data_IF_366132735474
#
_entry.id   IF_366132735474
#
_cell.length_a   1.000
_cell.length_b   1.000
_cell.length_c   1.000
_cell.angle_alpha   90.00
_cell.angle_beta   90.00
_cell.angle_gamma   90.00
#
_symmetry.space_group_name_H-M   'P 1'
#
loop_
_entity.id
_entity.type
_entity.pdbx_description
1 polymer ?
#
# COMPACT_ATOMS: atom_id res chain seq x y z
N UNK A 1 10.58 5.76 10.72
CA UNK A 1 11.89 5.61 11.96
C UNK A 1 12.92 5.45 10.75
N UNK A 2 14.21 6.57 11.77
CA UNK A 2 15.84 6.37 10.67
C UNK A 2 16.40 5.53 11.22
N UNK A 3 17.03 4.15 10.55
CA UNK A 3 17.94 3.21 10.57
C UNK A 3 19.11 2.85 9.86
N UNK A 4 20.02 2.25 10.50
CA UNK A 4 21.09 1.85 9.77
C UNK A 4 20.84 0.48 8.78
N UNK A 5 20.52 1.06 7.55
CA UNK A 5 20.30 -0.33 6.73
C UNK A 5 21.39 -0.97 6.50
N UNK A 6 22.49 -0.49 5.94
CA UNK A 6 23.86 -0.92 5.64
C UNK A 6 24.40 -1.81 7.08
N UNK A 7 25.17 -3.46 7.19
CA UNK A 7 25.20 -3.78 7.58
C UNK A 7 26.35 -4.85 7.33
N UNK A 8 27.79 -4.77 8.17
CA UNK A 8 28.39 -5.61 8.03
C UNK A 8 28.89 -6.89 9.37
N UNK A 9 29.09 -8.52 8.55
CA UNK A 9 29.20 -8.84 9.46
C UNK A 9 30.73 -9.40 10.34
N UNK A 10 30.65 -9.48 11.50
CA UNK A 10 31.94 -9.64 12.03
C UNK A 10 32.48 -10.61 11.86
N UNK A 11 31.77 -11.62 11.48
CA UNK A 11 32.72 -13.33 11.24
C UNK A 11 33.44 -13.35 10.19
N UNK A 12 32.45 -12.81 8.57
CA UNK A 12 32.86 -13.07 7.46
C UNK A 12 33.72 -11.79 6.56
N UNK A 13 32.80 -10.38 7.49
CA UNK A 13 33.48 -9.17 6.63
C UNK A 13 32.21 -8.79 5.58
N UNK A 14 31.34 -9.90 4.93
CA UNK A 14 30.18 -9.64 4.63
C UNK A 14 29.66 -8.33 4.55
N UNK A 15 29.21 -7.39 3.59
CA UNK A 15 28.10 -6.17 3.69
C UNK A 15 26.54 -6.06 2.95
N UNK A 16 26.12 -6.36 3.70
CA UNK A 16 24.85 -6.04 2.80
C UNK A 16 23.34 -5.04 3.35
N UNK A 17 22.53 -4.58 2.29
CA UNK A 17 21.63 -3.96 3.20
C UNK A 17 20.50 -5.00 3.51
N UNK A 18 20.24 -4.57 4.95
CA UNK A 18 19.37 -5.18 5.70
C UNK A 18 17.63 -4.76 4.92
N UNK A 19 18.01 -3.43 4.24
CA UNK A 19 16.42 -3.20 3.61
C UNK A 19 16.16 -4.13 1.96
N UNK A 20 16.97 -4.35 1.61
CA UNK A 20 16.97 -5.47 0.87
C UNK A 20 16.75 -7.15 1.15
N UNK A 21 17.29 -7.57 2.19
CA UNK A 21 16.83 -8.78 3.07
C UNK A 21 15.95 -9.12 3.60
N UNK A 22 15.55 -7.86 4.59
CA UNK A 22 14.66 -7.96 5.91
C UNK A 22 15.61 -8.93 7.35
N UNK A 23 16.43 -9.16 6.64
CA UNK A 23 17.10 -10.28 7.96
C UNK A 23 18.65 -9.57 8.26
N UNK A 24 18.88 -9.74 9.54
CA UNK A 24 19.84 -9.43 10.05
C UNK A 24 20.99 -10.32 10.55
N UNK A 25 21.09 -11.29 10.27
CA UNK A 25 21.83 -12.90 9.38
C UNK A 25 22.48 -12.42 8.31
N UNK A 26 23.65 -12.68 8.88
CA UNK A 26 24.33 -12.60 7.38
C UNK A 26 23.81 -13.72 6.16
N UNK A 27 23.66 -12.92 4.85
CA UNK A 27 23.61 -13.43 3.62
C UNK A 27 24.43 -14.63 3.41
N UNK A 28 25.88 -14.66 3.45
CA UNK A 28 26.98 -15.55 2.98
C UNK A 28 27.16 -16.58 3.98
N UNK A 29 27.01 -16.70 5.59
CA UNK A 29 27.69 -17.77 6.64
C UNK A 29 26.29 -17.45 7.61
N UNK A 30 24.98 -17.41 7.60
CA UNK A 30 23.70 -17.06 8.34
C UNK A 30 24.06 -16.86 9.02
N UNK A 31 25.60 -15.96 9.96
CA UNK A 31 25.77 -15.31 11.15
C UNK A 31 24.56 -14.45 11.80
N UNK A 32 24.22 -14.23 12.61
CA UNK A 32 23.58 -13.24 13.04
C UNK A 32 24.73 -12.68 14.07
N UNK A 33 25.74 -12.30 14.27
CA UNK A 33 26.90 -11.41 14.28
C UNK A 33 27.01 -10.31 13.25
N UNK A 34 26.77 -9.44 13.98
CA UNK A 34 26.41 -8.32 12.63
C UNK A 34 25.93 -6.90 13.11
N UNK A 35 27.06 -5.92 12.56
CA UNK A 35 26.69 -4.22 13.11
C UNK A 35 26.28 -3.28 11.71
N UNK A 36 25.36 -2.36 12.23
CA UNK A 36 24.91 -1.28 11.43
C UNK A 36 26.00 -0.49 10.83
N UNK A 37 26.65 -0.57 9.80
CA UNK A 37 27.29 0.32 9.48
C UNK A 37 26.59 1.76 8.41
N UNK A 38 27.55 2.74 8.32
CA UNK A 38 27.19 3.97 7.14
C UNK A 38 26.14 4.72 8.22
N UNK A 39 25.39 5.83 7.50
CA UNK A 39 24.46 6.62 7.81
C UNK A 39 22.59 5.82 8.31
N UNK A 40 22.28 6.77 8.70
CA UNK A 40 21.00 6.52 9.19
C UNK A 40 19.67 6.83 8.28
N UNK A 41 19.25 6.23 7.61
CA UNK A 41 18.41 6.34 5.99
C UNK A 41 16.94 6.20 7.12
N UNK A 42 16.19 7.16 6.87
CA UNK A 42 14.43 7.09 6.58
C UNK A 42 14.09 5.57 5.91
N UNK A 43 13.22 5.05 6.46
CA UNK A 43 12.32 3.78 6.45
C UNK A 43 11.53 3.60 6.96
N UNK A 44 10.33 3.32 6.32
CA UNK A 44 9.19 2.92 6.70
C UNK A 44 8.46 1.95 5.49
N UNK A 45 8.98 0.99 4.22
CA UNK A 45 8.70 0.01 3.65
C UNK A 45 9.75 -0.90 4.27
N UNK A 46 8.58 -2.42 4.57
CA UNK A 46 9.65 -3.59 4.57
C UNK A 46 9.07 -4.21 3.42
N UNK A 47 10.54 -5.34 3.28
CA UNK A 47 10.57 -6.03 1.91
C UNK A 47 9.97 -7.21 2.39
N UNK A 48 8.85 -7.13 2.79
CA UNK A 48 8.02 -8.57 2.83
C UNK A 48 6.80 -8.45 1.06
N UNK A 49 7.00 -9.79 0.67
CA UNK A 49 5.97 -10.36 -0.40
C UNK A 49 4.54 -10.39 0.44
N UNK A 50 3.43 -10.17 -0.70
CA UNK A 50 1.87 -10.68 -0.37
C UNK A 50 2.00 -11.90 -1.33
N UNK A 51 1.39 -13.43 -0.47
CA UNK A 51 1.22 -14.45 -1.32
C UNK A 51 0.04 -15.44 -0.51
N UNK A 52 -0.79 -15.09 -1.27
CA UNK A 52 -2.15 -15.78 -1.52
C UNK A 52 -2.52 -17.15 -1.98
N UNK A 53 -1.70 -17.74 -2.21
CA UNK A 53 -1.49 -19.17 -2.65
C UNK A 53 -2.52 -20.57 -1.94
N UNK A 54 -2.26 -20.03 -0.50
CA UNK A 54 -2.79 -20.86 0.18
C UNK A 54 -3.88 -20.80 0.58
N UNK A 55 -4.63 -19.66 0.48
CA UNK A 55 -5.92 -19.29 0.71
C UNK A 55 -6.78 -19.38 -0.52
N UNK A 56 -6.43 -18.98 -1.73
CA UNK A 56 -6.80 -19.78 -2.65
C UNK A 56 -7.33 -21.11 -3.05
N UNK A 57 -5.93 -22.17 -2.50
CA UNK A 57 -5.89 -23.57 -2.60
C UNK A 57 -7.31 -23.99 -1.60
N UNK A 58 -7.04 -23.18 -0.54
CA UNK A 58 -8.20 -23.48 0.58
C UNK A 58 -9.63 -23.48 -0.03
N UNK A 59 -10.12 -22.36 -0.26
CA UNK A 59 -10.84 -22.14 -1.07
C UNK A 59 -11.72 -22.67 -1.85
N UNK A 60 -11.20 -23.95 -2.37
CA UNK A 60 -11.43 -25.34 -2.95
C UNK A 60 -12.57 -25.26 -3.85
N UNK A 61 -13.61 -26.65 -4.03
CA UNK A 61 -14.70 -26.68 -4.80
C UNK A 61 -15.57 -26.07 -3.73
N UNK A 62 -15.41 -26.88 -2.68
CA UNK A 62 -17.15 -27.13 -1.92
C UNK A 62 -17.01 -25.62 -1.01
N UNK A 63 -15.77 -24.66 -0.40
CA UNK A 63 -15.60 -24.03 0.46
C UNK A 63 -15.86 -22.89 0.12
N UNK A 64 -16.63 -22.03 1.08
CA UNK A 64 -17.11 -20.69 1.14
C UNK A 64 -16.00 -19.36 1.33
N UNK A 65 -15.77 -18.27 0.95
CA UNK A 65 -15.32 -17.54 1.38
C UNK A 65 -15.10 -16.84 2.79
N UNK A 66 -16.45 -17.10 3.47
CA UNK A 66 -16.75 -17.05 4.95
C UNK A 66 -15.53 -18.08 5.36
N UNK A 67 -15.47 -19.24 5.19
CA UNK A 67 -15.03 -20.23 5.38
C UNK A 67 -13.19 -20.21 5.84
N UNK A 68 -12.63 -18.90 5.11
CA UNK A 68 -11.24 -18.77 5.03
C UNK A 68 -10.89 -17.23 4.94
N UNK A 69 -12.73 -16.77 5.49
CA UNK A 69 -12.01 -15.13 5.56
C UNK A 69 -11.06 -14.20 6.78
N UNK A 70 -11.53 -15.51 7.86
CA UNK A 70 -10.49 -14.76 9.49
C UNK A 70 -8.53 -14.63 8.71
N UNK A 71 -8.40 -15.34 8.56
CA UNK A 71 -7.04 -16.72 8.09
C UNK A 71 -6.72 -15.17 6.80
N UNK A 72 -7.61 -14.92 5.79
CA UNK A 72 -7.17 -13.88 5.23
C UNK A 72 -7.37 -12.73 5.51
N UNK A 73 -8.25 -12.00 6.28
CA UNK A 73 -8.48 -10.84 6.92
C UNK A 73 -7.02 -10.41 7.54
N UNK A 74 -6.46 -11.89 8.37
CA UNK A 74 -5.13 -11.38 8.81
C UNK A 74 -4.12 -11.28 7.82
N UNK A 75 -3.57 -12.38 7.42
CA UNK A 75 -2.63 -11.83 6.46
C UNK A 75 -2.82 -10.77 5.43
N UNK A 76 -3.58 -9.77 4.96
CA UNK A 76 -3.55 -8.89 4.61
C UNK A 76 -4.11 -7.76 5.46
N UNK A 77 -3.96 -7.52 6.48
CA UNK A 77 -3.55 -6.83 7.83
C UNK A 77 -2.05 -6.41 8.04
N UNK A 78 -1.47 -8.18 8.28
CA UNK A 78 -0.22 -8.40 8.38
C UNK A 78 0.31 -7.53 7.28
N UNK A 79 0.51 -7.77 6.04
CA UNK A 79 0.96 -7.13 5.08
C UNK A 79 0.42 -5.99 4.89
N UNK A 80 0.13 -5.10 4.47
CA UNK A 80 -0.92 -3.75 4.55
C UNK A 80 0.15 -2.82 5.58
N UNK A 81 0.00 -3.32 7.19
CA UNK A 81 0.85 -2.35 8.17
C UNK A 81 2.48 -2.52 7.90
N UNK A 82 2.79 -3.61 7.07
CA UNK A 82 4.23 -3.74 6.90
C UNK A 82 4.59 -3.05 5.92
N UNK A 83 3.95 -2.54 4.70
CA UNK A 83 3.94 -1.71 3.65
C UNK A 83 4.27 -0.14 3.95
N UNK A 84 5.38 0.62 3.63
CA UNK A 84 5.33 1.73 3.71
C UNK A 84 5.83 3.07 2.64
N UNK A 85 6.42 3.44 2.39
CA UNK A 85 6.08 4.45 1.13
C UNK A 85 7.90 5.33 1.08
N UNK A 86 8.66 5.04 2.08
CA UNK A 86 10.17 5.20 2.18
C UNK A 86 11.05 3.82 2.42
N UNK A 87 11.88 4.00 1.33
CA UNK A 87 13.06 2.74 1.36
C UNK A 87 13.94 3.03 1.29
N UNK A 88 15.09 2.83 2.53
CA UNK A 88 16.51 3.54 2.32
C UNK A 88 16.62 5.02 1.82
N UNK A 89 15.97 5.91 2.45
CA UNK A 89 15.53 7.20 2.26
C UNK A 89 14.89 7.49 0.40
N UNK A 90 14.53 6.72 0.19
CA UNK A 90 14.15 7.06 -1.60
C UNK A 90 12.50 6.99 -1.06
N UNK A 91 12.09 7.45 -1.58
CA UNK A 91 10.36 7.94 -1.56
C UNK A 91 9.96 6.81 -3.00
N UNK A 92 8.89 6.10 -2.06
CA UNK A 92 8.44 4.70 -3.17
C UNK A 92 6.68 5.29 -3.72
N UNK A 93 6.82 4.56 -4.66
CA UNK A 93 5.31 5.20 -5.13
C UNK A 93 4.47 4.28 -4.81
N UNK A 94 3.25 4.63 -4.75
CA UNK A 94 1.67 3.68 -4.03
C UNK A 94 1.61 2.72 -5.37
N UNK A 95 2.43 1.55 -4.70
CA UNK A 95 2.16 0.57 -6.13
C UNK A 95 0.89 -0.22 -5.83
N UNK A 96 0.31 -1.02 -6.70
CA UNK A 96 -0.81 -1.63 -7.06
C UNK A 96 -0.99 -2.92 -6.10
N UNK A 97 -0.29 -3.62 -5.78
CA UNK A 97 -0.14 -4.58 -4.32
C UNK A 97 -0.46 -4.48 -3.71
N UNK A 98 -0.03 -3.53 -2.95
CA UNK A 98 -0.53 -2.70 -1.75
C UNK A 98 -1.83 -2.33 -1.60
N UNK A 99 -2.55 -1.76 -2.57
CA UNK A 99 -3.76 -0.70 -2.88
C UNK A 99 -4.61 -2.50 -3.05
N UNK A 100 -4.40 -3.43 -3.95
CA UNK A 100 -5.67 -4.44 -4.03
C UNK A 100 -5.85 -5.19 -2.47
N UNK A 101 -4.32 -5.29 -2.05
CA UNK A 101 -4.27 -6.27 -0.81
C UNK A 101 -5.15 -5.57 0.59
N UNK A 102 -4.82 -4.19 0.43
CA UNK A 102 -6.34 -3.09 0.91
C UNK A 102 -7.49 -3.19 0.70
N UNK A 103 -7.65 -3.21 -0.50
CA UNK A 103 -9.13 -3.34 -0.94
C UNK A 103 -9.33 -5.05 -1.17
N UNK A 104 -9.03 -6.17 -1.17
CA UNK A 104 -9.39 -7.18 -1.01
C UNK A 104 -9.39 -7.41 0.77
N UNK A 105 -8.79 -6.95 1.30
CA UNK A 105 -9.04 -6.78 2.99
C UNK A 105 -10.37 -6.10 3.52
N UNK A 106 -10.91 -5.13 2.97
CA UNK A 106 -12.18 -4.34 3.36
C UNK A 106 -13.25 -5.02 2.35
N UNK A 107 -13.47 -5.61 1.50
CA UNK A 107 -14.27 -6.21 0.46
C UNK A 107 -14.86 -7.28 1.20
N UNK A 108 -13.37 -8.45 1.71
CA UNK A 108 -13.62 -9.61 2.37
C UNK A 108 -15.03 -9.43 4.10
N UNK A 109 -14.02 -7.89 4.76
CA UNK A 109 -14.80 -7.49 5.42
C UNK A 109 -16.21 -7.13 5.21
N UNK A 110 -16.48 -6.78 4.17
CA UNK A 110 -17.98 -6.27 4.01
C UNK A 110 -18.93 -8.04 3.66
N UNK A 111 -17.82 -8.79 2.93
CA UNK A 111 -18.80 -9.59 2.38
C UNK A 111 -19.22 -10.84 3.74
N UNK A 112 -18.39 -10.77 4.66
CA UNK A 112 -18.33 -11.61 5.44
C UNK A 112 -19.39 -11.44 7.09
N UNK A 113 -19.31 -9.72 7.25
CA UNK A 113 -20.64 -9.64 7.33
C UNK A 113 -21.90 -9.17 6.84
N UNK A 114 -22.14 -9.67 5.38
CA UNK A 114 -23.17 -9.65 4.77
C UNK A 114 -23.94 -11.05 4.66
N UNK A 115 -24.93 -11.05 5.58
CA UNK A 115 -26.09 -12.28 5.13
C UNK A 115 -26.20 -13.12 3.95
N UNK A 116 -26.33 -12.32 3.58
CA UNK A 116 -26.67 -13.22 2.01
C UNK A 116 -26.43 -12.07 1.12
N UNK A 117 -24.63 -12.09 0.45
CA UNK A 117 -23.77 -11.47 -0.23
C UNK A 117 -24.57 -11.88 -1.89
N UNK A 118 -24.60 -11.18 -2.39
CA UNK A 118 -24.86 -11.36 -3.85
C UNK A 118 -23.83 -11.99 -4.83
N UNK A 119 -24.16 -12.48 -6.02
CA UNK A 119 -22.89 -12.82 -6.65
C UNK A 119 -21.88 -11.71 -7.67
N UNK A 120 -22.46 -10.62 -7.90
CA UNK A 120 -21.48 -9.65 -7.95
C UNK A 120 -20.55 -9.49 -6.84
N UNK A 121 -20.92 -9.42 -5.80
CA UNK A 121 -20.05 -9.50 -4.19
C UNK A 121 -18.85 -10.07 -4.40
N UNK A 122 -19.94 -11.85 -4.83
CA UNK A 122 -18.86 -12.79 -4.69
C UNK A 122 -17.98 -12.72 -5.34
N UNK A 123 -18.16 -12.30 -6.77
CA UNK A 123 -17.06 -12.37 -8.11
C UNK A 123 -15.94 -11.97 -7.96
N UNK A 124 -16.62 -10.47 -7.27
CA UNK A 124 -15.66 -9.54 -6.56
C UNK A 124 -14.02 -9.46 -5.81
N UNK A 125 -14.90 -10.09 -4.71
CA UNK A 125 -13.97 -10.93 -3.80
C UNK A 125 -13.01 -11.86 -4.88
N UNK A 126 -13.82 -12.80 -5.87
CA UNK A 126 -13.19 -13.73 -5.73
C UNK A 126 -11.87 -12.98 -6.88
N UNK A 127 -12.14 -12.72 -7.58
CA UNK A 127 -11.74 -11.38 -8.83
C UNK A 127 -9.89 -10.55 -8.12
N UNK A 128 -10.54 -10.49 -6.97
CA UNK A 128 -9.51 -9.54 -5.51
C UNK A 128 -8.60 -10.57 -5.16
N UNK A 129 -8.85 -11.56 -4.73
CA UNK A 129 -8.25 -13.04 -4.24
C UNK A 129 -7.35 -13.51 -5.31
N UNK A 130 -7.46 -13.83 -6.40
CA UNK A 130 -6.69 -14.24 -7.78
C UNK A 130 -5.28 -13.56 -7.92
N UNK A 131 -5.98 -11.87 -7.91
CA UNK A 131 -5.02 -10.67 -8.53
C UNK A 131 -3.99 -10.11 -7.67
N UNK A 132 -4.33 -9.94 -6.53
CA UNK A 132 -3.81 -8.69 -5.27
C UNK A 132 -2.32 -8.95 -5.32
N UNK A 133 -2.03 -10.08 -5.14
CA UNK A 133 -0.82 -10.57 -4.70
C UNK A 133 0.22 -10.71 -6.13
N UNK A 134 -0.51 -10.36 -7.17
CA UNK A 134 0.08 -9.88 -8.40
C UNK A 134 0.12 -8.12 -8.99
N UNK A 135 -0.31 -7.47 -8.21
CA UNK A 135 -0.61 -6.39 -8.29
C UNK A 135 -2.14 -5.78 -9.05
N UNK A 136 -2.75 -7.15 -9.50
CA UNK A 136 -4.11 -6.90 -10.48
C UNK A 136 -5.09 -6.01 -9.72
N UNK A 137 -5.81 -5.32 -10.37
CA UNK A 137 -6.84 -4.31 -9.56
C UNK A 137 -8.23 -4.21 -10.44
N UNK A 138 -9.54 -4.19 -10.29
CA UNK A 138 -10.20 -4.31 -11.04
C UNK A 138 -10.53 -3.06 -11.37
N UNK A 139 -10.82 -2.91 -12.20
CA UNK A 139 -11.18 -1.27 -12.67
C UNK A 139 -12.33 -0.61 -12.48
N UNK A 140 -12.63 0.56 -12.02
CA UNK A 140 -13.36 1.79 -11.63
C UNK A 140 -14.55 1.03 -11.85
N UNK A 141 -14.88 0.80 -12.74
CA UNK A 141 -16.32 0.44 -13.36
C UNK A 141 -17.20 -1.04 -13.16
N UNK A 142 -16.12 -1.60 -12.89
CA UNK A 142 -16.71 -3.28 -12.43
C UNK A 142 -16.48 -3.40 -10.57
N UNK A 143 -16.22 -2.37 -10.14
CA UNK A 143 -16.80 -2.38 -8.60
C UNK A 143 -18.20 -2.29 -8.77
N UNK A 144 -18.81 -3.69 -7.78
CA UNK A 144 -20.01 -3.50 -7.08
C UNK A 144 -20.68 -2.42 -6.43
N UNK A 145 -21.86 -2.03 -6.23
CA UNK A 145 -21.89 -0.58 -5.55
C UNK A 145 -22.10 -0.91 -4.44
N UNK A 146 -22.38 -2.26 -3.61
CA UNK A 146 -22.31 -3.05 -2.24
C UNK A 146 -20.58 -2.33 -1.57
N UNK A 147 -20.10 -2.28 -2.65
CA UNK A 147 -18.06 -2.40 -2.90
C UNK A 147 -17.36 -0.90 -2.84
N UNK A 148 -18.39 0.01 -3.27
CA UNK A 148 -17.60 1.49 -3.31
C UNK A 148 -16.95 1.79 -2.36
N UNK A 149 -17.73 1.51 -1.06
CA UNK A 149 -17.67 2.03 -0.14
C UNK A 149 -16.09 1.47 0.60
N UNK A 150 -15.94 0.25 0.18
CA UNK A 150 -14.80 -0.62 0.46
C UNK A 150 -13.85 -0.42 -0.39
N UNK A 151 -13.68 -0.16 -1.54
CA UNK A 151 -13.22 0.53 -2.29
C UNK A 151 -12.41 2.00 -1.83
N UNK A 152 -13.25 2.79 -1.57
CA UNK A 152 -12.74 3.67 -0.88
C UNK A 152 -12.18 4.29 0.46
N UNK A 153 -12.65 3.53 1.62
CA UNK A 153 -11.93 3.01 2.31
C UNK A 153 -10.67 2.19 2.70
N UNK A 154 -10.25 1.65 1.45
CA UNK A 154 -9.10 0.78 1.39
C UNK A 154 -7.99 1.82 0.70
N UNK A 155 -8.73 2.56 -0.08
CA UNK A 155 -7.52 3.52 -0.86
C UNK A 155 -7.22 4.78 0.08
N UNK A 156 -8.22 5.46 0.65
CA UNK A 156 -8.11 6.12 2.08
C UNK A 156 -6.41 5.69 2.63
N UNK A 157 -6.97 4.59 3.20
CA UNK A 157 -6.02 3.76 4.57
C UNK A 157 -4.51 4.00 3.89
N UNK A 158 -4.08 3.27 2.83
CA UNK A 158 -2.85 3.56 2.08
C UNK A 158 -2.63 4.64 2.01
N UNK A 159 -3.28 5.94 1.16
CA UNK A 159 -3.24 6.78 0.68
C UNK A 159 -2.66 8.00 2.32
N UNK A 160 -3.44 7.59 3.54
CA UNK A 160 -3.25 8.22 4.69
C UNK A 160 -1.63 7.94 5.28
N UNK A 161 -1.02 6.51 4.80
CA UNK A 161 0.06 6.17 5.52
C UNK A 161 0.87 6.88 4.42
N UNK A 162 0.64 6.58 3.21
CA UNK A 162 1.73 7.34 2.21
C UNK A 162 1.72 9.30 2.82
N UNK A 163 0.64 10.11 3.18
CA UNK A 163 0.53 11.21 3.19
C UNK A 163 1.53 11.52 4.73
N UNK A 164 1.36 10.32 5.77
CA UNK A 164 2.18 10.78 6.53
C UNK A 164 3.81 10.46 6.37
N UNK A 165 4.06 9.30 5.86
CA UNK A 165 5.53 8.79 4.81
C UNK A 165 6.28 9.71 4.38
N UNK A 166 5.37 10.72 3.37
CA UNK A 166 6.27 11.62 2.76
C UNK A 166 6.06 13.00 3.15
N UNK A 167 5.17 12.98 4.25
CA UNK A 167 5.37 14.51 5.50
C UNK A 167 6.71 14.15 5.69
N UNK A 168 7.08 13.07 6.19
CA UNK A 168 7.75 12.49 7.08
C UNK A 168 9.61 12.68 6.25
N UNK A 169 9.15 12.86 5.06
CA UNK A 169 10.42 12.19 4.01
C UNK A 169 10.69 14.06 3.68
N UNK A 170 9.59 15.02 3.19
CA UNK A 170 9.56 16.23 2.93
C UNK A 170 10.28 17.02 4.19
N UNK A 171 10.15 16.66 4.97
CA UNK A 171 11.41 17.04 6.44
C UNK A 171 12.83 16.98 6.14
N UNK A 172 13.17 16.00 5.62
CA UNK A 172 14.65 15.94 5.13
C UNK A 172 14.65 16.51 3.57
N UNK A 173 13.95 16.65 2.56
CA UNK A 173 13.64 16.99 1.09
C UNK A 173 12.76 18.49 1.03
N UNK A 174 13.15 19.23 1.34
CA UNK A 174 11.91 20.26 1.54
C UNK A 174 11.41 20.59 0.13
N UNK A 175 10.43 21.03 0.20
CA UNK A 175 9.40 21.06 -1.17
C UNK A 175 8.62 21.79 -0.99
N UNK A 176 8.26 22.96 -0.70
CA UNK A 176 6.83 23.31 -0.67
C UNK A 176 5.44 23.19 -1.46
N UNK A 177 5.86 23.06 -2.63
CA UNK A 177 4.86 23.00 -3.80
C UNK A 177 4.71 21.34 -3.44
N UNK A 178 5.24 20.47 -3.29
CA UNK A 178 4.88 19.06 -3.33
C UNK A 178 3.98 19.20 -1.62
N UNK A 179 4.45 19.88 -0.67
CA UNK A 179 3.70 19.85 0.48
C UNK A 179 2.49 20.24 0.70
N UNK A 180 2.15 21.26 -0.41
CA UNK A 180 0.86 22.39 -0.54
C UNK A 180 0.08 20.56 -1.40
N UNK A 181 0.36 20.08 -2.27
CA UNK A 181 0.00 18.85 -2.96
C UNK A 181 -0.64 17.86 -2.24
N UNK A 182 0.51 17.05 -1.31
CA UNK A 182 -0.01 16.65 0.13
C UNK A 182 -0.50 16.47 0.85
N UNK A 183 -1.23 17.82 1.29
CA UNK A 183 -1.91 18.72 2.25
C UNK A 183 -3.37 18.66 1.76
N UNK A 184 -3.49 18.87 -0.08
CA UNK A 184 -4.94 18.67 -0.45
C UNK A 184 -5.12 17.25 -0.47
N UNK A 185 -4.19 16.25 -0.77
CA UNK A 185 -4.45 14.79 -0.92
C UNK A 185 -4.90 14.26 0.72
N UNK A 186 -4.62 14.92 1.77
CA UNK A 186 -4.52 14.23 3.29
C UNK A 186 -5.86 14.63 3.15
N UNK A 187 -5.84 15.90 2.77
CA UNK A 187 -7.52 16.73 3.54
C UNK A 187 -8.68 15.89 2.93
N UNK A 188 -8.37 14.97 1.08
CA UNK A 188 -9.44 14.74 0.26
C UNK A 188 -9.27 13.12 1.17
N UNK A 189 -8.52 12.41 1.88
CA UNK A 189 -8.10 11.27 2.13
C UNK A 189 -9.24 11.69 3.41
N UNK A 190 -9.07 12.14 4.14
CA UNK A 190 -9.77 12.35 5.72
C UNK A 190 -11.55 12.61 5.08
N UNK A 191 -11.53 13.77 4.28
CA UNK A 191 -13.12 12.97 4.07
C UNK A 191 -13.62 12.32 3.45
N UNK A 192 -13.06 11.41 2.65
CA UNK A 192 -13.45 10.18 2.15
C UNK A 192 -13.50 9.07 3.41
N UNK A 193 -13.07 8.60 4.76
CA UNK A 193 -12.71 8.52 6.17
C UNK A 193 -14.50 9.22 6.72
N UNK A 194 -14.55 10.26 6.53
CA UNK A 194 -15.56 11.21 6.86
C UNK A 194 -17.04 10.75 6.68
N UNK A 195 -16.90 9.95 5.08
CA UNK A 195 -17.87 9.66 4.90
C UNK A 195 -18.22 7.81 4.70
N UNK A 196 -17.23 7.52 5.39
CA UNK A 196 -17.20 6.15 5.38
C UNK A 196 -16.57 5.10 3.99
N UNK A 197 -16.16 6.13 2.99
CA UNK A 197 -15.82 5.46 1.95
C UNK A 197 -16.75 5.53 0.73
N UNK A 198 -17.78 6.10 1.12
CA UNK A 198 -19.27 6.60 -0.05
C UNK A 198 -18.37 7.49 -0.71
N UNK A 199 -17.90 7.35 -1.81
CA UNK A 199 -17.61 8.16 -2.93
C UNK A 199 -17.38 7.73 -3.93
N UNK A 200 -17.73 8.59 -5.13
CA UNK A 200 -16.95 7.45 -6.81
C UNK A 200 -16.25 6.73 -6.15
N UNK A 201 -15.95 5.43 -7.20
CA UNK A 201 -14.42 5.19 -7.51
C UNK A 201 -13.33 5.22 -8.21
N UNK A 202 -13.79 6.45 -8.92
CA UNK A 202 -13.10 7.29 -9.87
C UNK A 202 -12.71 8.20 -9.34
N UNK A 203 -13.31 8.83 -7.72
CA UNK A 203 -12.32 9.61 -7.56
C UNK A 203 -11.47 9.04 -6.45
N UNK A 204 -11.61 7.89 -5.94
CA UNK A 204 -10.73 7.02 -5.25
C UNK A 204 -9.72 6.88 -6.37
N UNK A 205 -9.74 6.33 -7.14
CA UNK A 205 -8.58 6.11 -7.98
C UNK A 205 -7.83 7.65 -8.65
N UNK A 206 -8.48 8.73 -8.77
CA UNK A 206 -7.99 10.37 -9.42
C UNK A 206 -6.91 10.33 -8.19
N UNK A 207 -7.30 9.83 -6.75
CA UNK A 207 -6.17 10.42 -5.52
C UNK A 207 -5.14 9.66 -5.78
N UNK A 208 -5.03 8.35 -5.88
CA UNK A 208 -4.42 7.24 -6.29
C UNK A 208 -3.33 7.99 -7.28
N UNK A 209 -4.01 8.19 -8.46
CA UNK A 209 -2.72 8.92 -9.43
C UNK A 209 -2.42 10.07 -9.26
N UNK A 210 -2.77 11.15 -8.44
CA UNK A 210 -2.41 12.08 -7.94
C UNK A 210 -1.09 11.88 -7.11
N UNK A 211 -1.17 10.90 -6.09
CA UNK A 211 -0.16 10.66 -5.20
C UNK A 211 0.72 10.36 -6.23
N UNK A 212 0.83 9.30 -6.92
CA UNK A 212 1.75 8.45 -7.84
C UNK A 212 2.53 9.51 -8.80
N UNK A 213 1.60 10.97 -9.46
CA UNK A 213 2.42 12.17 -10.32
C UNK A 213 2.72 12.61 -9.27
N UNK A 214 2.37 12.88 -7.88
CA UNK A 214 3.32 13.50 -7.13
C UNK A 214 4.52 12.58 -7.10
N UNK A 215 4.43 11.38 -6.12
CA UNK A 215 6.08 10.67 -6.22
C UNK A 215 6.69 11.04 -7.74
N UNK A 216 6.39 10.47 -8.99
CA UNK A 216 7.19 11.02 -10.23
C UNK A 216 7.96 12.54 -10.53
N UNK A 217 6.80 13.80 -9.56
CA UNK A 217 7.75 14.68 -9.49
C UNK A 217 9.04 15.42 -8.82
N UNK A 218 8.73 14.64 -7.67
CA UNK A 218 9.88 14.11 -6.69
C UNK A 218 10.85 13.71 -6.88
N UNK A 219 10.57 12.60 -7.78
CA UNK A 219 11.98 11.43 -8.18
C UNK A 219 12.71 11.77 -9.26
N UNK A 220 11.83 12.69 -10.15
CA UNK A 220 11.87 12.47 -11.59
C UNK A 220 12.04 14.10 -11.81
N UNK A 221 11.82 15.03 -10.78
CA UNK A 221 11.83 16.76 -11.22
C UNK A 221 10.82 16.82 -12.10
N UNK A 222 9.79 16.00 -12.98
CA UNK A 222 8.95 16.54 -13.75
C UNK A 222 7.82 17.19 -13.33
N UNK A 223 7.76 18.47 -13.82
CA UNK A 223 6.80 19.57 -13.37
C UNK A 223 5.78 19.60 -13.68
N UNK A 224 5.65 18.76 -15.24
CA UNK A 224 4.24 18.75 -15.58
C UNK A 224 3.40 17.48 -14.65
N UNK A 225 4.09 16.34 -14.40
CA UNK A 225 3.62 15.57 -13.00
C UNK A 225 2.86 16.44 -11.74
N UNK A 226 3.53 16.98 -11.55
CA UNK A 226 3.26 18.34 -10.78
C UNK A 226 2.04 18.59 -10.94
N UNK A 227 1.97 19.72 -12.07
CA UNK A 227 0.69 20.06 -12.78
C UNK A 227 -0.67 19.36 -13.01
N UNK A 228 -0.30 17.94 -13.59
CA UNK A 228 -1.22 16.92 -13.45
C UNK A 228 -2.15 15.93 -11.97
N UNK A 229 -0.98 16.71 -11.18
CA UNK A 229 -1.15 16.24 -9.76
C UNK A 229 -2.51 16.85 -9.59
N UNK A 230 -2.36 18.44 -9.56
CA UNK A 230 -2.82 19.84 -9.49
C UNK A 230 -4.68 19.49 -9.48
N UNK A 231 -3.78 19.60 -11.29
CA UNK A 231 -5.13 19.51 -11.97
C UNK A 231 -6.37 18.10 -11.45
N UNK A 232 -5.83 16.81 -11.53
CA UNK A 232 -6.08 15.66 -10.21
C UNK A 232 -7.41 16.43 -9.19
N UNK A 233 -6.33 17.35 -8.49
CA UNK A 233 -6.90 17.78 -7.15
C UNK A 233 -8.13 18.46 -7.23
N UNK A 234 -7.90 19.61 -8.35
CA UNK A 234 -8.53 20.65 -8.19
C UNK A 234 -9.89 20.35 -9.04
N UNK A 235 -9.99 18.95 -9.37
CA UNK A 235 -11.72 18.03 -10.06
C UNK A 235 -12.30 17.13 -8.59
N UNK A 236 -11.38 17.22 -8.04
CA UNK A 236 -12.14 16.46 -6.51
C UNK A 236 -12.67 17.39 -6.06
N UNK A 237 -14.19 17.53 -5.99
CA UNK A 237 -15.09 18.22 -5.37
C UNK A 237 -14.39 18.97 -3.52
#
# INVERSE_FOLDING_TARGET
>A
MRIRGRRRCKDCGREWSYFETGAVSCPDCESLRSVGVGDRERHTDSAVGLDLSAHRAALGEDADIGDVADELKTTLRDYVRQRGFVHSGDLLTVDDTVLAAAELLHAVDVFDRTRDPDEATRLYVLELLRGADNGERPPPSSVPDSMTAARGLAYASVLSEFCSDLGTWLDDNPDPAAGRARETIDTHVRRIDAVHGDVPTGESEALVRAARDLVTYLTEGDEAALSQARDRLSRLG
#
